data_IF_659785948211
#
_entry.id   IF_659785948211
#
_cell.length_a   1.000
_cell.length_b   1.000
_cell.length_c   1.000
_cell.angle_alpha   90.00
_cell.angle_beta   90.00
_cell.angle_gamma   90.00
#
_symmetry.space_group_name_H-M   'P 1'
#
loop_
_entity.id
_entity.type
_entity.pdbx_description
1 polymer ?
#
# COMPACT_ATOMS: atom_id res chain seq x y z
N UNK A 1 6.87 -17.52 -1.81
CA UNK A 1 5.33 -17.19 -1.31
C UNK A 1 5.59 -15.80 -1.77
N UNK A 2 4.54 -15.44 -1.92
CA UNK A 2 3.78 -13.75 -1.82
C UNK A 2 2.62 -13.09 -1.25
N UNK A 3 3.49 -12.05 -0.42
CA UNK A 3 2.72 -12.13 0.40
C UNK A 3 1.14 -10.59 -0.19
N UNK A 4 0.09 -11.12 0.07
CA UNK A 4 -0.83 -10.01 -0.52
C UNK A 4 -1.80 -9.68 0.79
N UNK A 5 -2.59 -8.58 0.93
CA UNK A 5 -3.14 -8.17 2.02
C UNK A 5 -4.58 -7.53 1.56
N UNK A 6 -5.68 -8.56 2.33
CA UNK A 6 -6.98 -7.28 1.73
C UNK A 6 -7.41 -6.14 2.40
N UNK A 7 -7.68 -5.25 1.45
CA UNK A 7 -8.16 -3.85 1.30
C UNK A 7 -9.29 -4.04 2.49
N UNK A 8 -9.13 -3.45 3.09
CA UNK A 8 -10.39 -3.10 4.73
C UNK A 8 -11.42 -2.65 4.07
N UNK A 9 -12.64 -3.19 3.95
CA UNK A 9 -14.00 -2.56 3.33
C UNK A 9 -14.38 -1.53 3.88
N UNK A 10 -13.65 -0.85 5.04
CA UNK A 10 -14.66 0.60 5.91
C UNK A 10 -13.56 1.53 5.08
N UNK A 11 -13.98 2.40 4.90
CA UNK A 11 -13.35 4.19 4.53
C UNK A 11 -12.57 4.08 3.67
N UNK A 12 -11.77 3.20 2.81
CA UNK A 12 -10.88 3.78 2.11
C UNK A 12 -11.47 4.17 0.82
N UNK A 13 -11.18 4.93 0.47
CA UNK A 13 -11.79 5.57 -0.87
C UNK A 13 -10.78 4.77 -1.73
N UNK A 14 -11.18 3.49 -2.60
CA UNK A 14 -10.56 3.24 -3.86
C UNK A 14 -10.19 4.65 -4.75
N UNK A 15 -9.26 4.79 -5.04
CA UNK A 15 -8.39 5.89 -5.78
C UNK A 15 -9.29 5.58 -7.11
N UNK A 16 -9.65 5.86 -7.74
CA UNK A 16 -10.67 5.26 -8.64
C UNK A 16 -9.50 6.11 -9.95
N UNK A 17 -8.53 6.59 -9.75
CA UNK A 17 -7.36 7.06 -10.50
C UNK A 17 -6.68 5.61 -10.71
N UNK A 18 -6.56 5.26 -12.01
CA UNK A 18 -5.38 4.96 -13.20
C UNK A 18 -4.72 3.56 -12.49
N UNK A 19 -5.45 2.89 -11.69
CA UNK A 19 -5.24 1.57 -11.20
C UNK A 19 -5.78 0.30 -12.03
N UNK A 20 -5.01 -0.93 -12.98
CA UNK A 20 -5.48 -1.55 -13.70
C UNK A 20 -5.98 -2.54 -12.27
N UNK A 21 -7.27 -2.59 -12.75
CA UNK A 21 -7.76 -3.82 -11.69
C UNK A 21 -7.09 -5.58 -11.78
N UNK A 22 -6.71 -5.41 -10.67
CA UNK A 22 -5.91 -7.08 -10.73
C UNK A 22 -6.75 -8.05 -9.99
N UNK A 23 -6.94 -9.55 -10.84
CA UNK A 23 -7.92 -10.50 -10.01
C UNK A 23 -6.15 -11.15 -9.73
N UNK A 24 -6.65 -11.76 -8.65
CA UNK A 24 -5.86 -12.93 -8.01
C UNK A 24 -6.58 -14.65 -7.79
N UNK A 25 -6.72 -15.35 -8.35
CA UNK A 25 -7.03 -16.61 -8.45
C UNK A 25 -6.05 -17.24 -7.40
N UNK A 26 -6.56 -17.71 -6.14
CA UNK A 26 -5.58 -18.87 -5.16
C UNK A 26 -6.77 -19.75 -4.79
N UNK A 27 -5.64 -20.92 -4.19
CA UNK A 27 -6.90 -21.90 -3.86
C UNK A 27 -6.80 -21.65 -1.99
N UNK A 28 -8.30 -21.80 -2.03
CA UNK A 28 -8.33 -21.69 -0.29
C UNK A 28 -7.62 -22.80 0.66
N UNK A 29 -7.54 -24.28 0.19
CA UNK A 29 -7.19 -25.13 0.88
C UNK A 29 -5.43 -25.09 1.02
N UNK A 30 -5.23 -24.95 0.17
CA UNK A 30 -3.64 -24.92 -0.22
C UNK A 30 -2.76 -23.53 -0.27
N UNK A 31 -3.43 -22.16 -0.29
CA UNK A 31 -2.97 -21.25 -0.34
C UNK A 31 -2.03 -21.06 -1.54
N UNK A 32 -2.47 -21.91 -2.83
CA UNK A 32 -1.65 -21.84 -3.52
C UNK A 32 -2.16 -20.31 -4.85
N UNK A 33 -1.05 -19.87 -5.44
CA UNK A 33 -1.46 -18.97 -6.31
C UNK A 33 -1.74 -19.39 -7.44
N UNK A 34 -3.16 -19.16 -8.31
CA UNK A 34 -3.07 -20.09 -9.38
C UNK A 34 -2.94 -19.51 -10.24
N UNK A 35 -3.50 -18.39 -10.57
CA UNK A 35 -3.41 -17.26 -11.96
C UNK A 35 -3.32 -15.90 -11.08
N UNK A 36 -3.08 -14.74 -11.93
CA UNK A 36 -3.06 -13.52 -11.86
C UNK A 36 -2.92 -13.10 -13.06
N UNK A 37 -4.48 -12.48 -12.80
CA UNK A 37 -5.08 -11.33 -14.39
C UNK A 37 -4.87 -10.11 -14.05
N UNK A 38 -4.27 -8.92 -15.04
CA UNK A 38 -4.44 -7.90 -15.06
C UNK A 38 -5.70 -7.70 -16.14
N UNK A 39 -6.31 -6.74 -15.99
CA UNK A 39 -7.65 -6.50 -17.27
C UNK A 39 -6.96 -5.42 -17.71
N UNK A 40 -7.27 -5.79 -19.35
CA UNK A 40 -6.95 -4.35 -20.08
C UNK A 40 -8.35 -3.61 -20.14
N UNK A 41 -8.16 -2.30 -20.55
CA UNK A 41 -9.14 -1.02 -20.58
C UNK A 41 -10.74 -1.70 -21.51
N UNK A 42 -10.68 -2.59 -22.04
CA UNK A 42 -11.65 -2.99 -22.73
C UNK A 42 -12.37 -4.39 -22.25
N UNK A 43 -11.45 -4.86 -21.25
CA UNK A 43 -12.20 -6.16 -19.86
C UNK A 43 -13.13 -5.56 -18.70
N UNK A 44 -12.19 -4.41 -18.36
CA UNK A 44 -12.40 -3.71 -17.53
C UNK A 44 -14.21 -3.17 -17.49
N UNK A 45 -14.35 -2.76 -18.57
CA UNK A 45 -15.49 -2.47 -19.20
C UNK A 45 -16.67 -3.20 -19.00
N UNK A 46 -16.44 -4.21 -19.23
CA UNK A 46 -17.52 -5.18 -19.19
C UNK A 46 -17.30 -6.00 -18.14
N UNK A 47 -16.57 -6.09 -17.20
CA UNK A 47 -16.34 -6.93 -16.16
C UNK A 47 -16.33 -8.46 -16.20
N UNK A 48 -15.54 -8.56 -17.55
CA UNK A 48 -15.44 -10.09 -17.83
C UNK A 48 -13.89 -10.63 -16.90
N UNK A 49 -13.92 -11.83 -16.84
CA UNK A 49 -12.92 -12.27 -16.77
C UNK A 49 -12.91 -14.00 -17.34
N UNK A 50 -11.87 -14.00 -17.92
CA UNK A 50 -11.14 -15.06 -18.99
C UNK A 50 -10.58 -16.39 -18.17
N UNK A 51 -10.78 -17.31 -17.52
CA UNK A 51 -10.33 -18.31 -17.04
C UNK A 51 -9.94 -19.70 -18.24
N UNK A 52 -9.02 -20.16 -17.93
CA UNK A 52 -8.97 -21.05 -18.93
C UNK A 52 -9.63 -22.74 -18.52
N UNK A 53 -10.76 -23.37 -19.07
CA UNK A 53 -11.07 -24.64 -18.30
C UNK A 53 -10.31 -25.78 -17.68
N UNK A 54 -9.12 -25.67 -18.71
CA UNK A 54 -7.68 -26.42 -17.77
C UNK A 54 -7.34 -26.36 -16.75
N UNK A 55 -7.33 -25.18 -16.37
CA UNK A 55 -6.97 -24.55 -14.84
C UNK A 55 -8.21 -25.11 -13.75
N UNK A 56 -9.33 -24.94 -14.38
CA UNK A 56 -10.41 -25.41 -13.44
C UNK A 56 -10.51 -26.77 -13.36
N UNK A 57 -9.91 -27.49 -14.47
CA UNK A 57 -10.12 -28.80 -14.21
C UNK A 57 -8.80 -29.51 -13.26
N UNK A 58 -7.65 -28.70 -12.87
CA UNK A 58 -6.59 -29.10 -12.09
C UNK A 58 -6.58 -29.10 -10.85
N UNK A 59 -7.52 -27.91 -10.54
CA UNK A 59 -7.85 -27.30 -8.72
C UNK A 59 -9.03 -27.06 -8.51
N UNK A 60 -9.08 -28.32 -7.50
CA UNK A 60 -10.94 -28.38 -6.58
C UNK A 60 -11.35 -26.96 -6.26
N UNK A 61 -10.89 -26.17 -5.60
CA UNK A 61 -11.07 -24.99 -5.55
C UNK A 61 -10.30 -23.87 -5.73
N UNK A 62 -11.31 -22.56 -6.01
CA UNK A 62 -10.66 -21.67 -6.65
C UNK A 62 -11.59 -20.27 -5.85
N UNK A 63 -10.90 -19.44 -5.10
CA UNK A 63 -10.97 -18.03 -4.39
C UNK A 63 -10.74 -17.19 -5.42
N UNK A 64 -11.34 -16.30 -5.72
CA UNK A 64 -10.97 -15.01 -6.98
C UNK A 64 -11.23 -13.73 -6.11
N UNK A 65 -10.27 -12.80 -5.85
CA UNK A 65 -10.46 -12.01 -5.28
C UNK A 65 -9.77 -10.46 -6.10
N UNK A 66 -10.74 -9.48 -6.18
CA UNK A 66 -10.18 -8.01 -6.69
C UNK A 66 -9.50 -7.31 -5.50
N UNK A 67 -10.09 -7.73 -4.35
CA UNK A 67 -9.73 -6.85 -3.21
C UNK A 67 -8.15 -7.21 -2.94
N UNK A 68 -7.07 -7.95 -3.37
CA UNK A 68 -6.16 -7.94 -2.81
C UNK A 68 -4.92 -7.00 -3.74
N UNK A 69 -4.62 -6.43 -2.46
CA UNK A 69 -3.23 -5.65 -2.65
C UNK A 69 -1.77 -6.34 -2.65
N UNK A 70 -0.89 -6.20 -3.46
CA UNK A 70 0.30 -6.77 -3.29
C UNK A 70 1.18 -6.20 -2.82
N UNK A 71 1.89 -6.27 -1.64
CA UNK A 71 2.92 -6.12 -0.14
C UNK A 71 4.45 -5.99 -0.58
N UNK A 72 4.33 -6.67 -2.04
CA UNK A 72 5.79 -6.76 -2.41
C UNK A 72 6.95 -7.65 -1.64
N UNK A 73 6.37 -8.33 -0.64
CA UNK A 73 7.12 -9.00 0.24
C UNK A 73 7.19 -10.58 -0.67
N UNK A 74 8.31 -11.11 -0.79
CA UNK A 74 8.63 -12.32 -1.55
C UNK A 74 9.50 -12.88 -1.15
N UNK A 75 9.48 -14.37 -0.68
CA UNK A 75 10.01 -15.48 -0.56
C UNK A 75 10.60 -16.56 -1.69
N UNK A 76 11.63 -16.61 -2.03
CA UNK A 76 12.09 -17.49 -2.86
C UNK A 76 12.86 -18.25 -2.40
N UNK A 77 13.39 -19.41 -3.52
CA UNK A 77 14.22 -20.55 -2.96
C UNK A 77 15.19 -20.17 -3.46
N UNK A 78 16.58 -20.48 -2.89
CA UNK A 78 18.35 -20.14 -3.33
C UNK A 78 18.01 -20.15 -4.60
N UNK A 79 17.35 -21.35 -5.60
CA UNK A 79 17.93 -21.58 -7.32
C UNK A 79 17.12 -20.04 -7.85
N UNK A 80 16.11 -19.71 -7.44
CA UNK A 80 15.37 -18.15 -8.12
C UNK A 80 16.63 -17.44 -8.47
N UNK A 81 17.70 -17.38 -7.49
CA UNK A 81 18.70 -15.99 -7.89
C UNK A 81 19.65 -16.47 -8.88
N UNK A 82 20.09 -17.75 -9.23
CA UNK A 82 20.69 -18.26 -10.62
C UNK A 82 19.60 -18.00 -11.68
N UNK A 83 18.47 -18.62 -12.22
CA UNK A 83 17.46 -18.32 -12.64
C UNK A 83 17.43 -16.90 -13.38
N UNK A 84 17.05 -15.80 -12.40
CA UNK A 84 17.02 -13.82 -12.55
C UNK A 84 18.18 -13.77 -13.05
N UNK A 85 19.43 -14.22 -12.68
CA UNK A 85 20.79 -14.13 -13.29
C UNK A 85 20.86 -14.37 -14.80
N UNK A 86 20.42 -15.66 -15.28
CA UNK A 86 20.64 -15.87 -16.85
C UNK A 86 19.54 -15.25 -17.52
N UNK A 87 18.73 -14.21 -17.09
CA UNK A 87 17.31 -13.86 -17.77
C UNK A 87 17.52 -12.07 -16.97
N UNK A 88 18.20 -11.63 -17.98
CA UNK A 88 18.16 -9.57 -18.03
C UNK A 88 16.92 -9.33 -18.64
N UNK A 89 16.27 -10.07 -19.36
CA UNK A 89 14.81 -9.83 -19.37
C UNK A 89 13.74 -9.28 -18.27
N UNK A 90 14.04 -10.59 -16.70
CA UNK A 90 13.51 -9.65 -16.18
C UNK A 90 13.42 -8.37 -15.55
N UNK A 91 12.81 -7.55 -15.00
CA UNK A 91 12.97 -6.19 -14.96
C UNK A 91 12.26 -6.32 -13.56
N UNK A 92 10.96 -6.32 -13.62
CA UNK A 92 10.32 -6.35 -12.22
C UNK A 92 9.71 -7.91 -11.71
N UNK A 93 9.79 -8.13 -10.25
CA UNK A 93 9.62 -9.10 -9.76
C UNK A 93 8.02 -9.50 -9.80
N UNK A 94 7.40 -8.42 -9.67
CA UNK A 94 5.96 -8.00 -9.94
C UNK A 94 5.59 -8.68 -11.19
N UNK A 95 5.84 -7.66 -11.97
CA UNK A 95 4.75 -7.78 -13.40
C UNK A 95 5.44 -9.19 -13.98
N UNK A 96 6.64 -9.47 -14.05
CA UNK A 96 7.78 -10.40 -14.64
C UNK A 96 7.74 -11.59 -14.20
N UNK A 97 8.36 -12.06 -13.10
CA UNK A 97 8.82 -13.41 -12.31
C UNK A 97 7.57 -14.10 -11.75
N UNK A 98 6.95 -12.64 -11.08
CA UNK A 98 6.01 -13.81 -10.00
C UNK A 98 4.59 -13.96 -11.21
N UNK A 99 3.85 -13.59 -12.50
CA UNK A 99 2.98 -13.88 -13.29
C UNK A 99 3.88 -15.27 -14.16
N UNK A 100 5.12 -14.95 -14.57
CA UNK A 100 5.71 -16.24 -15.06
C UNK A 100 6.53 -17.50 -14.47
N UNK A 101 6.25 -17.50 -13.10
CA UNK A 101 6.40 -18.58 -12.25
C UNK A 101 4.91 -19.34 -11.94
N UNK A 102 3.59 -18.56 -11.81
CA UNK A 102 2.67 -19.09 -11.61
C UNK A 102 2.02 -19.75 -12.70
N UNK A 103 2.23 -19.17 -14.13
CA UNK A 103 1.91 -19.85 -15.13
C UNK A 103 3.02 -20.82 -15.33
N UNK A 104 3.98 -21.09 -15.20
CA UNK A 104 4.73 -21.99 -14.98
C UNK A 104 4.50 -23.07 -14.29
N UNK A 105 3.76 -22.99 -13.00
CA UNK A 105 3.33 -23.97 -12.18
C UNK A 105 1.97 -24.78 -12.52
N UNK A 106 1.25 -23.91 -13.61
CA UNK A 106 -0.13 -25.04 -13.90
C UNK A 106 0.09 -25.30 -15.11
N UNK A 107 1.36 -24.72 -16.47
CA UNK A 107 1.62 -25.11 -17.63
C UNK A 107 2.80 -25.87 -17.80
N UNK A 108 2.86 -27.01 -18.08
CA UNK A 108 3.82 -27.42 -18.47
C UNK A 108 4.67 -27.22 -18.90
N UNK A 109 4.04 -26.91 -20.23
CA UNK A 109 5.23 -26.39 -21.88
C UNK A 109 5.79 -24.63 -21.33
N UNK A 110 5.43 -24.12 -20.60
CA UNK A 110 6.16 -22.76 -20.29
C UNK A 110 6.69 -23.63 -19.29
N UNK A 111 6.59 -24.18 -18.15
CA UNK A 111 7.87 -24.85 -17.42
C UNK A 111 9.20 -25.17 -18.19
N UNK A 112 8.97 -26.11 -19.23
CA UNK A 112 9.78 -26.99 -20.12
C UNK A 112 10.57 -25.57 -21.23
N UNK A 113 9.83 -24.57 -21.30
CA UNK A 113 10.88 -23.45 -21.62
C UNK A 113 11.13 -22.51 -21.16
N UNK A 114 11.25 -22.59 -20.06
CA UNK A 114 11.70 -21.78 -19.09
C UNK A 114 13.33 -22.43 -18.59
N UNK A 115 12.88 -23.76 -18.65
CA UNK A 115 14.43 -24.97 -18.70
C UNK A 115 14.43 -24.56 -17.00
N UNK A 116 13.58 -24.52 -16.25
CA UNK A 116 13.31 -24.50 -14.89
C UNK A 116 13.97 -25.77 -14.30
N UNK A 117 14.15 -27.14 -14.72
CA UNK A 117 14.70 -27.99 -13.98
C UNK A 117 15.97 -28.12 -14.24
N UNK A 118 17.06 -27.32 -14.61
CA UNK A 118 17.74 -26.61 -14.25
C UNK A 118 18.06 -26.23 -13.11
N UNK A 119 17.37 -25.22 -12.64
CA UNK A 119 17.84 -24.42 -11.38
C UNK A 119 17.24 -25.62 -10.13
N UNK A 120 15.99 -26.10 -10.01
CA UNK A 120 15.28 -26.81 -8.80
C UNK A 120 16.19 -27.77 -8.56
N UNK A 121 16.79 -27.39 -7.42
CA UNK A 121 17.29 -28.65 -6.67
C UNK A 121 16.48 -30.07 -6.42
N UNK A 122 16.68 -31.28 -6.95
CA UNK A 122 16.21 -32.33 -6.63
C UNK A 122 16.29 -32.59 -4.77
N UNK A 123 14.99 -32.54 -4.42
CA UNK A 123 14.58 -32.23 -2.78
C UNK A 123 14.92 -33.73 -2.41
N UNK A 124 15.29 -34.92 -2.88
CA UNK A 124 15.11 -36.26 -2.21
C UNK A 124 16.66 -37.01 -2.15
N UNK A 125 17.30 -37.56 -1.12
CA UNK A 125 18.48 -38.00 -1.46
C UNK A 125 17.89 -39.25 -2.30
N UNK A 126 16.97 -40.38 -1.68
CA UNK A 126 16.40 -41.72 -2.10
C UNK A 126 14.93 -41.40 -2.40
N UNK A 127 14.68 -41.46 -3.79
CA UNK A 127 13.67 -42.46 -4.47
C UNK A 127 13.68 -42.88 -5.94
N UNK A 128 13.72 -43.94 -6.43
CA UNK A 128 13.86 -44.41 -7.56
C UNK A 128 12.49 -44.05 -8.22
N UNK A 129 11.65 -43.09 -7.96
CA UNK A 129 10.48 -43.04 -8.77
C UNK A 129 10.33 -41.53 -9.53
N UNK A 130 10.72 -41.52 -10.66
CA UNK A 130 10.77 -40.20 -11.57
C UNK A 130 9.96 -39.40 -11.26
N UNK A 131 11.02 -38.46 -10.05
CA UNK A 131 10.41 -36.99 -9.50
C UNK A 131 10.34 -36.23 -10.62
N UNK A 132 9.40 -36.03 -10.72
CA UNK A 132 8.61 -34.56 -11.41
C UNK A 132 9.13 -33.52 -10.72
N UNK A 133 9.95 -32.62 -11.46
CA UNK A 133 10.54 -31.28 -10.44
C UNK A 133 9.22 -30.49 -10.50
N UNK A 134 8.52 -30.50 -9.47
CA UNK A 134 7.28 -29.69 -9.01
C UNK A 134 7.39 -28.04 -8.75
N UNK A 135 7.41 -27.25 -9.41
CA UNK A 135 7.30 -25.43 -8.98
C UNK A 135 6.03 -25.36 -8.48
N UNK A 136 5.71 -24.90 -6.88
CA UNK A 136 4.71 -24.66 -6.08
C UNK A 136 4.97 -22.87 -6.17
N UNK A 137 3.85 -22.03 -6.25
CA UNK A 137 3.91 -20.44 -5.68
C UNK A 137 2.94 -20.55 -4.87
N UNK A 138 3.34 -20.74 -3.56
CA UNK A 138 2.35 -20.19 -2.37
C UNK A 138 1.94 -18.67 -2.10
N UNK A 139 0.64 -18.10 -1.88
CA UNK A 139 0.38 -16.55 -1.59
C UNK A 139 -0.41 -16.82 -0.35
N UNK A 140 0.37 -15.90 0.90
CA UNK A 140 -0.08 -15.73 2.05
C UNK A 140 -0.88 -13.92 2.51
N UNK A 141 -2.22 -14.50 2.29
CA UNK A 141 -3.03 -13.61 2.76
C UNK A 141 -3.47 -12.86 3.84
N UNK A 142 -2.66 -12.09 4.14
CA UNK A 142 -2.64 -11.32 5.72
C UNK A 142 -4.51 -10.94 5.70
N UNK A 143 -4.86 -11.72 6.53
CA UNK A 143 -6.21 -11.90 6.85
C UNK A 143 -6.57 -10.64 8.53
N UNK A 144 -6.25 -9.22 8.68
CA UNK A 144 -5.96 -8.68 9.99
C UNK A 144 -5.37 -7.56 9.60
N UNK A 145 -5.53 -6.58 10.00
CA UNK A 145 -4.57 -5.52 10.30
C UNK A 145 -4.32 -4.22 9.56
N UNK A 146 -3.69 -3.10 9.15
CA UNK A 146 -3.85 -2.53 8.40
C UNK A 146 -1.99 -3.31 7.33
N UNK A 147 -2.27 -2.89 6.47
CA UNK A 147 -1.16 -2.81 5.35
C UNK A 147 -1.18 -2.64 4.28
N UNK A 148 -0.31 -1.70 3.21
CA UNK A 148 -0.70 -1.37 2.30
C UNK A 148 0.57 -0.94 1.77
N UNK A 149 0.51 -1.01 0.30
CA UNK A 149 2.11 -0.65 -0.04
C UNK A 149 1.64 1.25 -0.53
N UNK A 150 2.54 2.06 -0.49
CA UNK A 150 2.75 3.33 -0.72
C UNK A 150 3.83 3.89 -1.91
N UNK A 151 3.76 3.44 -2.64
CA UNK A 151 4.02 3.73 -3.71
C UNK A 151 3.76 5.05 -4.48
N UNK A 152 2.39 5.35 -4.53
CA UNK A 152 2.01 6.81 -5.22
C UNK A 152 1.63 6.96 -4.01
N UNK A 153 1.89 8.97 -4.38
CA UNK A 153 1.49 9.69 -3.65
C UNK A 153 -0.31 9.61 -3.09
N UNK A 154 -1.26 9.27 -3.92
CA UNK A 154 -2.26 9.49 -3.53
C UNK A 154 -2.79 7.36 -2.90
N UNK A 155 -1.87 6.61 -2.72
CA UNK A 155 -1.99 5.18 -1.85
C UNK A 155 -1.34 5.79 -0.10
N UNK A 156 -0.17 7.00 -0.60
CA UNK A 156 0.79 7.38 0.70
C UNK A 156 -0.52 8.13 1.49
N UNK A 157 -1.62 9.12 0.67
CA UNK A 157 -2.55 9.85 1.47
C UNK A 157 -3.44 8.78 2.03
N UNK A 158 -4.05 7.65 1.19
CA UNK A 158 -5.07 6.58 1.93
C UNK A 158 -4.88 6.24 3.10
N UNK A 159 -3.50 5.32 2.41
CA UNK A 159 -2.76 4.87 3.75
C UNK A 159 -2.94 5.51 5.04
N UNK A 160 -2.20 6.72 5.29
CA UNK A 160 -1.90 7.63 6.07
C UNK A 160 -3.63 7.77 7.15
N UNK A 161 -4.64 8.34 5.96
CA UNK A 161 -5.95 8.59 6.44
C UNK A 161 -6.32 6.72 7.24
N UNK A 162 -6.31 6.03 6.59
CA UNK A 162 -6.43 4.54 7.28
C UNK A 162 -5.78 4.88 8.79
N UNK A 163 -4.56 4.74 8.82
CA UNK A 163 -3.88 4.91 9.99
C UNK A 163 -4.04 5.81 10.87
N UNK A 164 -4.30 6.66 10.71
CA UNK A 164 -4.73 8.10 11.38
C UNK A 164 -6.07 7.51 12.18
N UNK A 165 -7.17 6.67 11.26
CA UNK A 165 -8.66 6.47 11.99
C UNK A 165 -8.42 5.34 13.00
N UNK A 166 -7.27 4.42 12.83
CA UNK A 166 -7.17 3.38 13.52
C UNK A 166 -5.96 3.24 14.66
N UNK A 167 -5.14 4.47 14.53
CA UNK A 167 -5.08 4.93 15.73
C UNK A 167 -5.48 5.62 17.12
N UNK A 168 -6.49 6.19 16.06
CA UNK A 168 -7.33 7.05 17.28
C UNK A 168 -8.32 6.49 17.99
N UNK A 169 -8.81 5.14 16.84
CA UNK A 169 -9.64 4.16 17.80
C UNK A 169 -8.80 3.29 18.88
N UNK A 170 -7.58 3.29 18.64
CA UNK A 170 -6.53 2.67 19.62
C UNK A 170 -6.55 3.58 20.66
N UNK A 171 -6.66 4.81 20.84
CA UNK A 171 -6.77 5.62 22.18
C UNK A 171 -8.06 5.87 22.62
N UNK A 172 -9.29 4.91 22.21
CA UNK A 172 -10.13 5.58 23.18
C UNK A 172 -10.83 3.76 23.26
N UNK A 173 -10.01 2.45 22.70
CA UNK A 173 -9.90 0.91 23.11
C UNK A 173 -8.85 0.34 24.08
N UNK A 174 -9.59 0.00 24.84
CA UNK A 174 -8.29 -0.47 26.20
C UNK A 174 -7.41 -1.75 25.88
N UNK A 175 -6.96 -1.76 25.07
CA UNK A 175 -5.64 -2.53 24.49
C UNK A 175 -4.29 -1.97 24.33
N UNK A 176 -3.77 -1.86 25.24
CA UNK A 176 -2.66 -2.51 25.52
C UNK A 176 -1.43 -2.83 24.75
N UNK A 177 -1.54 -2.39 23.95
CA UNK A 177 -0.16 -2.06 22.45
C UNK A 177 0.21 -1.24 22.09
N UNK A 178 0.95 -0.12 23.45
CA UNK A 178 1.40 0.73 23.14
C UNK A 178 2.59 0.82 22.14
N UNK A 179 2.86 0.76 21.32
CA UNK A 179 3.92 0.32 20.00
C UNK A 179 4.69 1.17 19.74
N UNK A 180 4.00 3.13 19.90
CA UNK A 180 4.33 4.09 19.33
C UNK A 180 4.18 5.13 20.44
N UNK A 181 3.87 5.11 21.77
CA UNK A 181 3.57 5.99 22.56
C UNK A 181 4.50 5.58 23.96
N UNK A 182 5.40 5.45 23.98
CA UNK A 182 6.10 5.22 25.34
C UNK A 182 7.51 5.40 25.28
N UNK A 183 7.93 6.69 24.84
CA UNK A 183 9.06 7.44 24.86
C UNK A 183 8.53 9.56 25.06
N UNK A 184 8.97 9.42 25.99
CA UNK A 184 9.30 11.01 26.05
C UNK A 184 7.82 12.06 26.47
N UNK A 185 7.79 12.27 27.71
CA UNK A 185 6.60 13.19 28.57
C UNK A 185 7.15 14.67 27.80
N UNK A 186 7.92 15.18 27.40
CA UNK A 186 8.72 16.34 27.08
C UNK A 186 8.20 17.30 26.05
N UNK A 187 7.16 16.52 24.51
CA UNK A 187 7.60 17.14 23.48
C UNK A 187 5.80 17.31 23.18
N UNK A 188 4.79 17.18 23.60
CA UNK A 188 3.70 17.76 23.32
C UNK A 188 3.27 18.62 22.25
N UNK A 189 2.50 18.34 21.27
CA UNK A 189 2.42 19.18 20.32
C UNK A 189 1.51 20.85 21.51
N UNK A 190 1.82 22.11 21.02
CA UNK A 190 1.56 23.54 21.71
C UNK A 190 0.42 23.84 20.42
N UNK A 191 -0.78 23.31 21.62
CA UNK A 191 -2.36 23.29 20.66
C UNK A 191 -3.13 24.70 21.10
N UNK A 192 -3.31 25.65 20.45
CA UNK A 192 -4.25 27.05 21.21
C UNK A 192 -5.63 25.95 21.22
N UNK A 193 -5.96 26.84 22.80
CA UNK A 193 -7.60 26.51 23.30
C UNK A 193 -8.89 26.75 21.86
N UNK A 194 -8.82 27.63 20.74
CA UNK A 194 -9.66 27.62 20.15
C UNK A 194 -9.26 26.49 18.88
N UNK A 195 -8.63 25.85 18.74
CA UNK A 195 -8.14 25.26 17.95
C UNK A 195 -8.57 23.87 17.99
N UNK A 196 -9.64 23.42 16.86
CA UNK A 196 -10.57 22.39 16.53
C UNK A 196 -9.79 21.06 16.08
N UNK A 197 -9.33 20.12 16.57
CA UNK A 197 -8.50 18.68 16.19
C UNK A 197 -9.57 17.83 15.95
N UNK A 198 -10.02 16.77 15.02
CA UNK A 198 -10.86 16.17 14.59
C UNK A 198 -10.33 15.02 15.31
N UNK A 199 -10.95 13.85 15.67
CA UNK A 199 -10.88 12.23 16.43
C UNK A 199 -10.00 11.32 15.34
N UNK A 200 -9.69 11.97 13.98
CA UNK A 200 -9.70 11.22 12.87
C UNK A 200 -7.92 11.96 12.52
N UNK A 201 -7.53 12.76 13.04
CA UNK A 201 -6.67 13.32 12.91
C UNK A 201 -5.29 13.41 13.98
N UNK A 202 -4.07 13.19 13.34
CA UNK A 202 -2.74 12.97 14.12
C UNK A 202 -1.85 14.23 14.49
N UNK A 203 -1.26 14.40 15.21
CA UNK A 203 -0.70 15.68 15.45
C UNK A 203 0.69 15.20 15.61
N UNK A 204 2.08 15.53 15.30
CA UNK A 204 3.32 15.21 15.89
C UNK A 204 4.06 15.86 16.43
N UNK A 205 4.70 15.42 16.81
CA UNK A 205 5.67 16.16 18.27
C UNK A 205 6.03 17.31 18.45
N UNK A 206 5.91 18.69 19.03
CA UNK A 206 7.00 19.91 18.99
C UNK A 206 5.81 20.87 18.10
N UNK A 207 4.79 20.35 17.24
CA UNK A 207 4.19 21.16 16.63
C UNK A 207 3.33 22.11 17.06
N UNK A 208 3.31 23.33 16.24
CA UNK A 208 2.12 24.96 17.10
C UNK A 208 1.07 25.10 16.01
N UNK A 209 -0.32 24.75 16.74
CA UNK A 209 -1.69 25.41 16.19
C UNK A 209 -1.60 26.79 16.49
N UNK A 210 -2.46 27.26 15.94
CA UNK A 210 -2.56 28.76 16.12
C UNK A 210 -4.14 28.75 16.73
N UNK A 211 -4.60 29.96 16.55
CA UNK A 211 -6.28 30.29 17.25
C UNK A 211 -7.02 30.01 15.82
N UNK A 212 -8.30 29.20 16.15
CA UNK A 212 -9.31 29.09 14.86
C UNK A 212 -8.78 28.05 13.78
N UNK A 213 -8.08 27.28 13.87
CA UNK A 213 -7.38 26.32 13.43
C UNK A 213 -8.40 25.65 13.06
N UNK A 214 -8.56 24.35 11.87
CA UNK A 214 -9.51 23.90 12.16
C UNK A 214 -8.80 21.81 11.21
N UNK A 215 -8.69 20.83 11.65
CA UNK A 215 -7.50 19.57 11.61
C UNK A 215 -9.06 18.60 11.33
N UNK A 216 -8.99 17.75 10.03
CA UNK A 216 -10.35 16.93 10.20
C UNK A 216 -9.60 15.52 9.16
N UNK A 217 -9.58 14.34 9.14
CA UNK A 217 -8.72 13.30 8.85
C UNK A 217 -7.66 13.49 8.47
N UNK A 218 -6.44 14.04 9.28
CA UNK A 218 -5.14 14.37 8.53
C UNK A 218 -4.17 14.33 9.45
N UNK A 219 -3.05 13.58 8.64
CA UNK A 219 -1.82 13.55 9.74
C UNK A 219 -0.69 15.10 9.85
N UNK A 220 -0.39 15.62 10.77
CA UNK A 220 0.34 16.32 10.76
C UNK A 220 1.65 15.94 11.73
N UNK A 221 2.96 16.00 10.38
CA UNK A 221 4.20 15.69 11.24
C UNK A 221 4.20 16.64 12.55
N UNK A 222 5.88 16.44 12.70
CA UNK A 222 6.47 17.24 13.89
C UNK A 222 6.98 18.21 13.27
N UNK A 223 7.35 19.29 14.45
CA UNK A 223 7.71 20.42 14.37
C UNK A 223 7.34 21.36 13.31
N UNK A 224 5.85 21.45 12.92
CA UNK A 224 5.04 22.05 11.86
C UNK A 224 4.75 23.53 13.16
N UNK A 225 5.26 24.68 11.98
CA UNK A 225 4.30 25.92 12.21
C UNK A 225 2.93 25.99 11.64
N UNK A 226 1.44 25.93 12.25
CA UNK A 226 0.73 26.40 11.94
C UNK A 226 -0.02 27.94 12.01
N UNK A 227 -0.30 28.59 11.38
CA UNK A 227 -0.81 30.24 11.76
C UNK A 227 -2.51 29.89 11.90
N UNK A 228 -3.12 30.86 12.20
CA UNK A 228 -4.04 31.57 12.78
C UNK A 228 -5.70 31.49 11.20
N UNK A 229 -6.35 30.31 11.55
CA UNK A 229 -7.65 30.34 10.41
C UNK A 229 -7.30 29.42 9.71
N UNK A 230 -6.51 28.44 9.91
CA UNK A 230 -6.27 27.36 8.66
C UNK A 230 -6.77 26.40 8.95
N UNK A 231 -7.28 25.64 7.23
CA UNK A 231 -8.33 24.31 7.78
C UNK A 231 -7.56 23.40 7.01
N UNK A 232 -7.10 22.33 7.58
CA UNK A 232 -6.70 21.07 7.07
C UNK A 232 -7.78 20.23 7.01
N UNK A 233 -8.24 19.42 5.79
CA UNK A 233 -8.92 18.67 5.78
C UNK A 233 -8.54 17.61 4.60
N UNK A 234 -8.40 16.10 5.37
CA UNK A 234 -7.73 14.90 4.22
C UNK A 234 -6.63 15.34 3.57
N UNK A 235 -5.86 15.73 4.85
CA UNK A 235 -4.38 16.19 4.03
C UNK A 235 -3.21 15.38 5.32
N UNK A 236 -2.17 15.29 4.73
CA UNK A 236 -0.84 14.73 5.02
C UNK A 236 -0.19 15.94 5.07
N UNK A 237 0.83 16.47 5.98
CA UNK A 237 1.86 17.28 6.25
C UNK A 237 2.75 16.68 7.18
N UNK A 238 3.89 16.68 6.33
CA UNK A 238 5.28 16.48 6.50
C UNK A 238 5.95 17.22 8.06
N UNK A 239 7.20 16.49 8.36
CA UNK A 239 7.89 17.44 9.05
C UNK A 239 8.41 18.89 8.93
N UNK A 240 8.65 19.77 9.88
CA UNK A 240 8.98 20.74 9.54
C UNK A 240 8.37 22.00 8.27
N UNK A 241 6.92 21.54 8.47
CA UNK A 241 6.37 22.66 7.72
C UNK A 241 6.08 23.37 8.17
N UNK A 242 5.90 25.02 7.58
CA UNK A 242 5.38 26.10 7.84
C UNK A 242 4.22 26.08 7.21
N UNK A 243 2.65 26.64 7.64
CA UNK A 243 1.53 27.31 7.01
C UNK A 243 1.41 28.11 7.50
N UNK A 244 1.05 29.46 7.11
CA UNK A 244 0.96 30.67 7.46
C UNK A 244 -0.41 31.24 7.32
N UNK A 245 -1.22 31.90 8.11
CA UNK A 245 -2.35 32.56 8.25
C UNK A 245 -3.92 32.51 7.13
N UNK A 246 -4.71 31.83 7.55
CA UNK A 246 -5.87 31.72 6.56
C UNK A 246 -5.48 31.04 5.31
N UNK A 247 -4.43 29.67 5.04
CA UNK A 247 -4.38 28.95 4.45
C UNK A 247 -5.74 27.89 4.48
N UNK A 248 -6.01 26.95 3.46
CA UNK A 248 -6.54 26.29 3.06
C UNK A 248 -6.05 24.99 2.62
N UNK A 249 -6.17 23.89 2.86
CA UNK A 249 -5.99 22.52 2.51
C UNK A 249 -6.85 21.27 2.30
N UNK A 250 -6.76 21.10 1.63
CA UNK A 250 -7.94 20.15 1.20
C UNK A 250 -7.10 18.93 0.20
N UNK A 251 -7.10 17.55 0.46
CA UNK A 251 -6.78 16.29 0.04
C UNK A 251 -5.38 16.87 -0.66
N UNK A 252 -4.56 17.04 0.01
CA UNK A 252 -3.58 18.09 -0.25
C UNK A 252 -1.96 17.32 0.49
N UNK A 253 -1.09 16.65 -0.33
CA UNK A 253 0.12 16.43 0.79
C UNK A 253 1.39 17.39 0.55
N UNK A 254 1.80 17.85 1.26
CA UNK A 254 2.79 18.89 1.94
C UNK A 254 3.99 18.36 2.57
N UNK A 255 5.23 18.06 1.62
CA UNK A 255 6.31 17.74 1.80
C UNK A 255 7.09 18.26 2.97
N UNK A 256 8.09 17.36 3.51
CA UNK A 256 9.30 18.44 4.86
C UNK A 256 9.63 19.33 4.04
N UNK A 257 9.95 20.64 5.03
CA UNK A 257 10.35 21.98 4.96
C UNK A 257 9.57 22.66 4.15
N UNK A 258 8.14 22.25 3.33
CA UNK A 258 7.90 23.64 2.46
C UNK A 258 7.20 24.17 3.31
N UNK A 259 7.06 25.41 2.67
CA UNK A 259 6.28 26.95 3.15
C UNK A 259 5.06 26.90 2.51
N UNK A 260 3.58 27.08 3.53
CA UNK A 260 2.49 27.76 2.47
C UNK A 260 2.34 29.25 3.03
N UNK A 261 2.45 29.71 2.02
CA UNK A 261 1.71 30.90 2.34
C UNK A 261 0.72 31.57 2.54
N UNK A 262 0.64 32.69 3.00
CA UNK A 262 -0.87 33.10 3.79
C UNK A 262 -2.02 33.56 2.70
N UNK A 263 -3.03 33.03 3.31
CA UNK A 263 -4.62 32.83 2.22
C UNK A 263 -4.35 32.34 1.20
N UNK A 264 -3.31 30.99 0.97
CA UNK A 264 -3.08 29.96 -0.27
C UNK A 264 -4.59 28.92 -0.31
N UNK A 265 -5.28 28.68 -0.89
CA UNK A 265 -5.98 27.60 -1.40
C UNK A 265 -5.47 26.34 -2.05
N UNK A 266 -5.49 25.22 -1.59
CA UNK A 266 -4.50 24.12 -2.39
C UNK A 266 -5.97 23.21 -1.97
N UNK A 267 -6.13 22.61 -3.03
CA UNK A 267 -7.18 21.44 -3.25
C UNK A 267 -6.49 20.29 -4.18
N UNK A 268 -6.67 18.99 -3.79
CA UNK A 268 -5.86 17.71 -4.82
C UNK A 268 -4.30 18.27 -5.26
N UNK A 269 -3.90 18.78 -4.18
CA UNK A 269 -2.13 19.38 -4.61
C UNK A 269 -1.32 18.52 -3.99
N UNK A 270 -0.03 18.58 -4.93
CA UNK A 270 0.78 18.23 -3.70
C UNK A 270 2.34 19.03 -4.26
N UNK A 271 2.72 19.32 -2.98
CA UNK A 271 3.83 20.56 -2.26
C UNK A 271 4.82 19.64 -2.24
N UNK A 272 5.93 19.98 -3.02
CA UNK A 272 7.66 19.55 -3.21
C UNK A 272 8.22 20.07 -2.00
N UNK A 273 9.12 18.77 -1.27
CA UNK A 273 10.00 19.04 -0.11
C UNK A 273 10.47 20.67 -0.46
N UNK A 274 10.70 21.61 -0.07
CA UNK A 274 11.65 22.75 0.46
C UNK A 274 10.44 23.58 -0.54
N UNK A 275 9.67 23.22 -1.15
CA UNK A 275 8.28 24.23 -2.24
C UNK A 275 8.13 25.53 -1.04
N UNK A 276 7.76 26.63 -2.00
CA UNK A 276 7.17 27.77 -1.15
C UNK A 276 5.98 27.78 -2.45
N UNK A 277 4.82 27.58 -1.79
CA UNK A 277 4.05 28.24 -1.92
C UNK A 277 3.76 29.83 -2.13
N UNK A 278 3.19 30.56 -3.42
CA UNK A 278 3.24 32.23 -2.83
C UNK A 278 1.54 32.16 -2.14
N UNK A 279 2.03 33.16 -1.92
CA UNK A 279 0.86 33.80 -1.39
C UNK A 279 -0.79 34.00 -2.30
N UNK A 280 -1.85 33.85 -1.81
CA UNK A 280 -3.20 33.70 -2.46
C UNK A 280 -3.33 32.81 -3.80
N UNK A 281 -2.06 31.73 -3.72
CA UNK A 281 -2.40 30.68 -4.68
C UNK A 281 -3.62 29.82 -4.61
N UNK A 282 -4.50 29.38 -5.56
CA UNK A 282 -5.82 28.56 -5.34
C UNK A 282 -5.20 27.44 -6.46
#
# INVERSE_FOLDING_TARGET
MILAQEVPSEGGVRDDGDEERKYYGYDSETSRVVFIKELDEEDDKEENIFIRRKLIRKVSSIAISSNLVDMHVYVFRHWVKEFINDRPEIVSLQSDLIPMLVRAQMNRKTFDRLELSKYIPDNSPNDNISNKKELTVFGYIRRGGIGGRSDTIGRYLNLNRIVCKVSTDARQGNRGDAGYSRMVESVRPIIDNKAMVGSDSLIGKSSKLAEKCVVKRSAIGSHCVIGRNVKITNSVIQDHVTIEDNAKLENTVVCKNAVVKSKSSLKDCEVGAFAIVPANSK
#
